data_IF_231668781248
#
_entry.id   IF_231668781248
#
_cell.length_a   1.000
_cell.length_b   1.000
_cell.length_c   1.000
_cell.angle_alpha   90.00
_cell.angle_beta   90.00
_cell.angle_gamma   90.00
#
_symmetry.space_group_name_H-M   'P 1'
#
loop_
_entity.id
_entity.type
_entity.pdbx_description
1 polymer ?
#
# COMPACT_ATOMS: atom_id res chain seq x y z
N UNK A 1 -25.16 -35.83 2.63
CA UNK A 1 -25.12 -34.46 2.49
C UNK A 1 -24.76 -33.13 3.73
N UNK A 2 -24.91 -34.17 5.25
CA UNK A 2 -24.25 -33.11 6.45
C UNK A 2 -22.68 -33.19 6.16
N UNK A 3 -21.97 -33.92 6.12
CA UNK A 3 -20.79 -34.11 5.60
C UNK A 3 -19.96 -33.43 5.07
N UNK A 4 -20.59 -33.14 3.67
CA UNK A 4 -20.01 -32.38 2.70
C UNK A 4 -20.34 -30.86 3.20
N UNK A 5 -20.95 -30.33 3.66
CA UNK A 5 -20.92 -29.29 4.39
C UNK A 5 -19.93 -28.70 5.58
N UNK A 6 -19.76 -29.53 6.40
CA UNK A 6 -18.86 -29.77 7.23
C UNK A 6 -17.48 -29.69 6.82
N UNK A 7 -17.05 -30.57 6.06
CA UNK A 7 -15.57 -30.49 5.24
C UNK A 7 -15.52 -29.25 4.09
N UNK A 8 -16.74 -28.38 3.43
CA UNK A 8 -16.39 -27.69 2.94
C UNK A 8 -16.74 -26.06 3.75
N UNK A 9 -17.30 -26.03 5.09
CA UNK A 9 -17.24 -25.37 6.20
C UNK A 9 -15.72 -25.18 6.14
N UNK A 10 -14.90 -26.44 6.87
CA UNK A 10 -13.48 -25.97 7.59
C UNK A 10 -12.63 -25.72 6.61
N UNK A 11 -12.61 -26.60 5.10
CA UNK A 11 -11.94 -25.58 4.17
C UNK A 11 -11.97 -24.10 3.83
N UNK A 12 -13.11 -23.56 4.26
CA UNK A 12 -13.07 -22.41 3.75
C UNK A 12 -12.44 -20.91 4.57
N UNK A 13 -13.01 -21.68 6.15
CA UNK A 13 -12.15 -21.25 7.60
C UNK A 13 -10.84 -21.41 7.50
N UNK A 14 -10.48 -22.67 6.95
CA UNK A 14 -8.80 -22.79 7.00
C UNK A 14 -7.85 -21.76 5.70
N UNK A 15 -9.33 -21.78 4.64
CA UNK A 15 -8.59 -20.80 3.39
C UNK A 15 -8.13 -19.30 4.15
N UNK A 16 -9.47 -19.02 4.39
CA UNK A 16 -9.61 -17.15 4.48
C UNK A 16 -9.09 -17.12 5.90
N UNK A 17 -8.22 -17.64 7.27
CA UNK A 17 -7.94 -17.61 8.25
C UNK A 17 -6.55 -17.74 7.57
N UNK A 18 -6.11 -18.65 6.71
CA UNK A 18 -4.35 -18.75 6.24
C UNK A 18 -4.35 -17.31 5.45
N UNK A 19 -5.65 -16.94 4.10
CA UNK A 19 -5.03 -15.44 3.67
C UNK A 19 -5.54 -14.28 4.53
N UNK A 20 -5.83 -14.29 5.28
CA UNK A 20 -5.96 -13.31 6.59
C UNK A 20 -4.48 -12.89 6.92
N UNK A 21 -4.22 -14.48 7.29
CA UNK A 21 -2.31 -14.52 8.46
C UNK A 21 -1.69 -13.83 7.49
N UNK A 22 -1.48 -14.33 6.28
CA UNK A 22 -0.86 -14.22 4.74
C UNK A 22 -0.91 -12.46 4.46
N UNK A 23 -2.33 -11.82 4.36
CA UNK A 23 -2.15 -10.48 4.13
C UNK A 23 -1.83 -9.65 5.18
N UNK A 24 -2.19 -10.04 6.39
CA UNK A 24 -2.06 -9.02 7.58
C UNK A 24 -1.04 -8.96 8.15
N UNK A 25 -0.02 -10.37 8.37
CA UNK A 25 1.44 -11.36 9.47
C UNK A 25 2.61 -11.15 8.31
N UNK A 26 2.55 -11.94 7.14
CA UNK A 26 3.54 -11.88 6.52
C UNK A 26 3.80 -10.83 5.48
N UNK A 27 5.28 -10.54 5.93
CA UNK A 27 5.23 -9.09 5.32
C UNK A 27 6.37 -9.58 4.24
N UNK A 28 6.71 -10.47 3.76
CA UNK A 28 7.35 -11.05 2.88
C UNK A 28 6.57 -11.77 1.71
N UNK A 29 5.16 -11.73 2.09
CA UNK A 29 4.55 -12.63 0.89
C UNK A 29 3.60 -12.03 0.24
N UNK A 30 3.55 -10.64 0.46
CA UNK A 30 3.12 -10.13 -0.32
C UNK A 30 1.07 -10.30 -0.05
N UNK A 31 -0.04 -9.78 -0.65
CA UNK A 31 -1.34 -9.99 -0.63
C UNK A 31 -1.63 -11.81 -0.57
N UNK A 32 -2.31 -12.06 0.13
CA UNK A 32 -2.91 -13.71 0.08
C UNK A 32 -3.85 -13.84 -1.30
N UNK A 33 -3.98 -15.13 -1.60
CA UNK A 33 -4.12 -15.98 -3.10
C UNK A 33 -5.57 -15.04 -3.03
N UNK A 34 -6.39 -14.89 -1.63
CA UNK A 34 -8.19 -14.39 -2.37
C UNK A 34 -8.01 -12.80 -2.16
N UNK A 35 -7.21 -12.20 -1.14
CA UNK A 35 -7.13 -11.29 -1.10
C UNK A 35 -6.62 -10.39 -2.33
N UNK A 36 -5.75 -11.19 -3.04
CA UNK A 36 -4.57 -10.30 -4.17
C UNK A 36 -6.16 -10.84 -5.60
N UNK A 37 -7.15 -11.83 -5.44
CA UNK A 37 -7.35 -11.74 -6.36
C UNK A 37 -8.48 -10.74 -6.40
N UNK A 38 -9.20 -10.77 -5.23
CA UNK A 38 -10.28 -9.35 -5.00
C UNK A 38 -9.75 -7.91 -5.24
N UNK A 39 -8.54 -8.12 -5.04
CA UNK A 39 -7.89 -6.56 -4.62
C UNK A 39 -7.41 -6.31 -6.47
N UNK A 40 -6.98 -7.04 -7.04
CA UNK A 40 -6.81 -7.08 -9.16
C UNK A 40 -8.60 -7.08 -9.45
N UNK A 41 -9.31 -7.51 -8.95
CA UNK A 41 -10.67 -7.64 -9.75
C UNK A 41 -11.38 -6.18 -9.50
N UNK A 42 -11.50 -5.62 -8.27
CA UNK A 42 -12.12 -4.39 -7.96
C UNK A 42 -10.73 -3.33 -8.98
N UNK A 43 -9.70 -2.97 -8.73
CA UNK A 43 -8.90 -2.61 -9.59
C UNK A 43 -9.28 -2.60 -10.73
N UNK A 44 -9.33 -3.93 -12.19
CA UNK A 44 -9.61 -3.82 -12.95
C UNK A 44 -10.48 -3.37 -13.29
N UNK A 45 -12.27 -3.16 -12.81
CA UNK A 45 -13.37 -3.12 -12.53
C UNK A 45 -13.49 -1.31 -12.55
N UNK A 46 -12.51 -0.77 -11.61
CA UNK A 46 -12.42 0.88 -11.64
C UNK A 46 -11.78 1.28 -12.96
N UNK A 47 -10.68 0.55 -13.10
CA UNK A 47 -9.79 0.78 -14.31
C UNK A 47 -10.82 1.42 -15.71
N UNK A 48 -11.68 0.01 -15.66
CA UNK A 48 -12.58 -0.56 -16.90
C UNK A 48 -13.75 0.93 -16.63
N UNK A 49 -14.07 1.46 -16.11
CA UNK A 49 -15.16 1.98 -15.90
C UNK A 49 -14.75 3.88 -16.36
N UNK A 50 -13.67 3.90 -16.53
CA UNK A 50 -12.93 5.04 -17.57
C UNK A 50 -13.27 6.46 -16.57
N UNK A 51 -13.03 6.32 -15.16
CA UNK A 51 -13.50 7.47 -14.72
C UNK A 51 -12.28 8.45 -14.62
N UNK A 52 -12.24 9.52 -15.13
CA UNK A 52 -10.93 10.58 -15.45
C UNK A 52 -10.72 11.38 -14.51
N UNK A 53 -11.24 10.94 -13.10
CA UNK A 53 -11.30 11.64 -11.91
C UNK A 53 -10.94 11.01 -10.54
N UNK A 54 -9.78 12.22 -10.80
CA UNK A 54 -8.32 11.53 -9.84
C UNK A 54 -9.16 11.31 -8.04
N UNK A 55 -9.98 11.87 -7.94
CA UNK A 55 -10.85 11.64 -6.75
C UNK A 55 -11.16 10.65 -6.59
N UNK A 56 -11.60 10.39 -7.45
CA UNK A 56 -12.53 9.06 -7.80
C UNK A 56 -11.97 7.89 -7.82
N UNK A 57 -10.13 7.97 -8.29
CA UNK A 57 -9.12 6.47 -8.23
C UNK A 57 -8.58 6.93 -6.55
N UNK A 58 -8.58 8.30 -6.15
CA UNK A 58 -8.25 7.57 -4.94
C UNK A 58 -9.15 6.96 -3.82
N UNK A 59 -10.06 6.49 -4.20
CA UNK A 59 -10.85 6.05 -3.40
C UNK A 59 -11.13 4.55 -3.29
N UNK A 60 -10.14 4.24 -4.39
CA UNK A 60 -9.76 2.92 -4.83
C UNK A 60 -9.09 2.53 -3.45
N UNK A 61 -8.21 2.59 -3.18
CA UNK A 61 -7.59 2.03 -1.76
C UNK A 61 -8.17 1.87 -0.55
N UNK A 62 -9.42 2.59 -0.61
CA UNK A 62 -10.39 2.50 0.81
C UNK A 62 -11.13 1.60 0.80
N UNK A 63 -11.72 1.88 -0.62
CA UNK A 63 -12.84 0.61 -0.59
C UNK A 63 -12.34 -1.14 -0.89
N UNK A 64 -10.91 -1.08 -1.63
CA UNK A 64 -10.47 -2.43 -1.49
C UNK A 64 -10.20 -2.70 0.10
N UNK A 65 -9.66 -2.35 1.00
CA UNK A 65 -9.62 -2.45 2.19
C UNK A 65 -10.90 -2.82 2.33
N UNK A 66 -11.89 -2.21 2.68
CA UNK A 66 -13.12 -2.48 3.08
C UNK A 66 -13.59 -3.83 2.69
N UNK A 67 -13.62 -3.71 1.14
CA UNK A 67 -14.42 -4.87 0.41
C UNK A 67 -13.44 -6.12 1.06
N UNK A 68 -11.99 -6.18 1.11
CA UNK A 68 -10.94 -7.26 1.55
C UNK A 68 -11.87 -7.53 2.99
N UNK A 69 -11.79 -6.89 4.18
CA UNK A 69 -12.57 -7.18 5.43
C UNK A 69 -13.89 -7.58 4.99
N UNK A 70 -14.85 -7.09 4.61
CA UNK A 70 -15.99 -7.85 4.59
C UNK A 70 -16.24 -8.62 3.60
N UNK A 71 -15.37 -9.21 2.81
CA UNK A 71 -14.88 -10.77 2.00
C UNK A 71 -14.38 -11.84 2.99
N UNK A 72 -13.29 -11.09 4.22
CA UNK A 72 -13.14 -12.33 5.33
C UNK A 72 -14.11 -12.80 6.24
N UNK A 73 -15.29 -11.76 6.63
CA UNK A 73 -15.98 -11.59 7.49
C UNK A 73 -17.30 -12.34 6.70
N UNK A 74 -17.51 -12.28 5.98
CA UNK A 74 -18.83 -12.73 4.83
C UNK A 74 -18.09 -14.74 4.69
N UNK A 75 -17.19 -14.99 4.59
CA UNK A 75 -16.47 -16.15 4.56
C UNK A 75 -15.92 -16.64 5.66
N UNK A 76 -15.78 -16.06 7.11
CA UNK A 76 -16.04 -16.93 8.53
C UNK A 76 -17.39 -16.97 8.51
N UNK A 77 -17.74 -16.09 8.34
CA UNK A 77 -19.38 -16.68 8.80
C UNK A 77 -19.92 -17.41 7.81
N UNK A 78 -20.12 -17.51 6.60
CA UNK A 78 -20.71 -18.52 5.80
C UNK A 78 -19.87 -20.06 6.41
N UNK A 79 -18.25 -20.22 6.57
CA UNK A 79 -17.97 -21.30 6.82
C UNK A 79 -18.50 -21.82 7.93
N UNK A 80 -18.17 -20.85 9.08
CA UNK A 80 -19.67 -21.17 10.28
C UNK A 80 -20.65 -21.88 10.05
N UNK A 81 -21.32 -21.52 9.03
CA UNK A 81 -23.09 -21.76 8.60
C UNK A 81 -22.87 -23.34 8.37
N UNK A 82 -21.71 -22.83 7.09
CA UNK A 82 -21.81 -24.44 7.20
C UNK A 82 -21.52 -25.77 7.41
N UNK A 83 -20.73 -25.34 8.62
CA UNK A 83 -20.11 -26.42 9.59
C UNK A 83 -21.41 -26.79 10.32
N UNK A 84 -22.35 -25.60 11.02
CA UNK A 84 -23.41 -25.89 11.60
C UNK A 84 -24.58 -26.80 10.91
N UNK A 85 -24.74 -26.30 9.27
CA UNK A 85 -25.38 -26.83 8.42
C UNK A 85 -25.20 -28.72 8.29
N UNK A 86 -23.74 -28.65 8.93
CA UNK A 86 -23.73 -30.35 8.80
C UNK A 86 -24.03 -31.36 9.51
N UNK A 87 -25.01 -31.16 10.37
CA UNK A 87 -25.25 -31.64 11.09
C UNK A 87 -27.16 -30.98 11.67
N UNK A 88 -28.32 -31.65 11.31
CA UNK A 88 -29.25 -31.35 11.47
C UNK A 88 -29.57 -30.52 12.89
N UNK A 89 -28.77 -31.81 13.96
CA UNK A 89 -29.04 -31.54 15.44
C UNK A 89 -28.08 -30.89 15.92
N UNK A 90 -27.46 -30.02 15.03
CA UNK A 90 -26.65 -29.09 15.49
C UNK A 90 -27.02 -27.56 16.80
N UNK A 91 -28.78 -27.61 16.38
CA UNK A 91 -28.63 -26.47 17.41
C UNK A 91 -30.16 -26.56 17.77
N UNK A 92 -30.29 -26.52 19.04
CA UNK A 92 -32.19 -26.06 19.60
C UNK A 92 -32.38 -24.91 19.49
N UNK A 93 -33.78 -25.02 19.32
CA UNK A 93 -34.50 -23.63 19.64
C UNK A 93 -35.02 -24.13 20.86
N UNK A 94 -35.11 -22.40 21.62
CA UNK A 94 -35.19 -22.35 23.04
C UNK A 94 -36.42 -21.93 23.00
N UNK A 95 -37.46 -21.53 22.20
CA UNK A 95 -38.58 -21.19 22.44
C UNK A 95 -39.41 -22.25 21.91
N UNK A 96 -39.73 -22.86 20.91
CA UNK A 96 -40.37 -23.86 20.11
C UNK A 96 -39.53 -24.79 19.73
N UNK A 97 -39.97 -25.89 19.87
CA UNK A 97 -39.26 -27.24 19.64
C UNK A 97 -39.64 -27.40 17.70
N UNK A 98 -38.62 -27.53 16.88
CA UNK A 98 -38.70 -27.62 15.55
C UNK A 98 -37.72 -27.17 15.04
N UNK A 99 -37.61 -28.02 13.80
CA UNK A 99 -36.14 -28.02 13.02
C UNK A 99 -35.89 -26.77 12.56
N UNK A 100 -34.33 -26.29 12.69
CA UNK A 100 -33.75 -25.45 12.67
C UNK A 100 -33.59 -25.50 11.13
N UNK A 101 -34.22 -23.79 10.35
CA UNK A 101 -33.85 -23.55 9.08
C UNK A 101 -32.60 -23.03 8.64
N UNK A 102 -32.12 -23.12 7.57
CA UNK A 102 -30.93 -22.08 7.37
C UNK A 102 -30.91 -21.10 7.15
N UNK A 103 -32.12 -19.96 7.52
CA UNK A 103 -32.28 -18.90 8.13
C UNK A 103 -31.48 -18.71 9.31
N UNK A 104 -31.86 -19.37 9.90
CA UNK A 104 -32.00 -19.69 11.31
C UNK A 104 -30.54 -19.67 11.96
N UNK A 105 -29.89 -21.01 11.73
CA UNK A 105 -28.32 -21.58 11.57
C UNK A 105 -27.55 -20.04 11.05
N UNK A 106 -27.71 -19.06 9.85
CA UNK A 106 -26.92 -18.22 9.66
C UNK A 106 -27.33 -16.98 10.85
N UNK A 107 -28.44 -16.68 10.87
CA UNK A 107 -28.65 -16.18 12.44
C UNK A 107 -28.56 -16.29 13.73
N UNK A 108 -27.99 -17.55 14.16
CA UNK A 108 -27.30 -17.90 14.73
C UNK A 108 -25.42 -17.52 14.75
N UNK A 109 -25.40 -18.18 14.08
CA UNK A 109 -23.92 -17.88 13.57
C UNK A 109 -23.63 -16.07 13.65
N UNK A 110 -24.31 -15.26 12.92
CA UNK A 110 -23.79 -14.17 13.04
C UNK A 110 -23.93 -13.49 14.64
N UNK A 111 -25.39 -13.99 15.44
CA UNK A 111 -25.09 -13.27 16.34
C UNK A 111 -23.51 -13.76 17.47
N UNK A 112 -23.34 -14.99 16.89
CA UNK A 112 -22.43 -15.46 17.72
C UNK A 112 -21.26 -15.09 17.11
N UNK A 113 -20.58 -15.07 16.41
CA UNK A 113 -19.69 -14.13 15.81
C UNK A 113 -19.44 -12.88 16.36
N UNK A 114 -20.52 -12.33 16.13
CA UNK A 114 -20.47 -10.31 16.44
C UNK A 114 -20.99 -10.58 18.11
N UNK A 115 -20.99 -10.98 19.01
CA UNK A 115 -20.95 -11.20 20.28
C UNK A 115 -22.47 -10.75 20.40
N UNK A 116 -23.40 -10.42 19.65
CA UNK A 116 -24.89 -10.31 20.48
C UNK A 116 -25.93 -11.20 21.41
N UNK A 117 -25.49 -12.94 21.30
CA UNK A 117 -25.74 -13.75 21.77
C UNK A 117 -27.06 -14.07 22.31
N UNK A 118 -28.47 -13.56 21.64
CA UNK A 118 -29.48 -13.16 21.91
C UNK A 118 -30.44 -14.39 22.74
N UNK A 119 -29.89 -15.47 22.89
CA UNK A 119 -30.06 -16.64 23.40
C UNK A 119 -31.64 -17.75 22.37
N UNK A 120 -31.14 -17.07 21.10
CA UNK A 120 -32.67 -17.79 20.76
C UNK A 120 -32.48 -19.13 20.27
N UNK A 121 -31.34 -19.34 20.05
CA UNK A 121 -30.96 -20.65 19.30
C UNK A 121 -29.91 -21.11 19.93
N UNK A 122 -30.00 -22.44 21.05
CA UNK A 122 -28.55 -23.08 21.74
C UNK A 122 -27.84 -24.42 20.91
N UNK A 123 -26.43 -24.49 20.94
CA UNK A 123 -25.86 -25.52 20.71
C UNK A 123 -26.30 -26.81 21.20
N UNK A 124 -26.32 -28.19 20.69
CA UNK A 124 -26.58 -29.12 21.30
C UNK A 124 -25.56 -30.09 21.47
N UNK A 125 -25.38 -30.12 22.91
CA UNK A 125 -24.10 -30.79 23.06
C UNK A 125 -22.85 -30.27 23.50
N UNK A 126 -22.15 -30.97 24.19
CA UNK A 126 -20.44 -30.47 24.25
C UNK A 126 -19.97 -29.95 23.09
N UNK A 127 -19.75 -30.35 22.28
CA UNK A 127 -19.17 -30.30 20.85
C UNK A 127 -19.45 -29.11 20.13
N UNK A 128 -21.29 -28.97 20.13
CA UNK A 128 -21.44 -27.84 19.53
C UNK A 128 -21.33 -26.08 20.38
N UNK A 129 -21.33 -26.63 21.42
CA UNK A 129 -20.89 -25.61 22.64
C UNK A 129 -19.50 -24.98 22.40
N UNK A 130 -18.79 -26.04 22.08
CA UNK A 130 -17.33 -25.61 21.60
C UNK A 130 -17.00 -24.83 21.08
N UNK A 131 -17.90 -25.16 19.61
CA UNK A 131 -17.65 -24.76 18.33
C UNK A 131 -18.45 -23.22 18.36
N UNK A 132 -19.05 -23.20 19.29
CA UNK A 132 -20.22 -21.86 19.27
C UNK A 132 -19.05 -20.72 20.10
N UNK A 133 -18.16 -21.02 21.27
CA UNK A 133 -17.16 -20.83 21.91
C UNK A 133 -15.74 -20.54 20.73
N UNK A 134 -15.92 -20.81 19.81
CA UNK A 134 -14.63 -20.84 18.16
C UNK A 134 -14.79 -19.80 17.44
N UNK A 135 -16.49 -20.09 17.21
CA UNK A 135 -16.96 -18.80 16.72
C UNK A 135 -17.32 -17.16 17.38
N UNK A 136 -17.57 -17.67 18.40
CA UNK A 136 -17.13 -16.16 19.57
C UNK A 136 -15.68 -15.72 19.40
N UNK A 137 -14.81 -16.57 19.74
CA UNK A 137 -13.65 -15.99 19.50
C UNK A 137 -12.89 -15.79 18.28
N UNK A 138 -13.09 -16.65 17.00
CA UNK A 138 -12.46 -16.34 15.60
C UNK A 138 -13.23 -15.23 15.32
N UNK A 139 -14.86 -14.34 15.52
CA UNK A 139 -15.66 -12.73 15.38
C UNK A 139 -14.47 -11.94 16.08
N UNK A 140 -14.24 -12.19 17.43
CA UNK A 140 -13.20 -11.47 18.48
C UNK A 140 -11.89 -10.77 17.92
N UNK A 141 -11.33 -12.22 17.45
CA UNK A 141 -9.94 -12.06 17.16
C UNK A 141 -10.19 -11.36 15.46
N UNK A 142 -10.71 -11.59 14.66
CA UNK A 142 -11.11 -10.91 13.50
C UNK A 142 -11.34 -9.24 13.23
N UNK A 143 -12.09 -8.95 14.47
CA UNK A 143 -12.67 -7.59 14.61
C UNK A 143 -11.18 -7.02 15.26
N UNK A 144 -10.66 -7.26 16.10
CA UNK A 144 -9.60 -6.80 16.72
C UNK A 144 -8.23 -6.86 16.06
N UNK A 145 -8.24 -7.74 15.05
CA UNK A 145 -6.65 -7.26 13.95
C UNK A 145 -7.70 -6.96 12.85
N UNK A 146 -8.76 -6.63 12.72
CA UNK A 146 -9.20 -5.75 11.57
C UNK A 146 -9.12 -4.59 12.05
N UNK A 147 -9.62 -3.81 12.95
CA UNK A 147 -9.40 -2.70 13.99
C UNK A 147 -8.02 -2.14 13.30
N UNK A 148 -7.01 -2.95 13.84
CA UNK A 148 -5.70 -2.50 14.01
C UNK A 148 -4.79 -2.42 12.51
N UNK A 149 -5.12 -3.59 11.81
CA UNK A 149 -4.84 -3.71 10.17
C UNK A 149 -5.63 -2.26 9.94
N UNK A 150 -6.71 -2.01 9.70
CA UNK A 150 -7.23 -0.44 9.13
C UNK A 150 -6.28 0.84 9.83
N UNK A 151 -6.02 0.99 11.03
CA UNK A 151 -5.11 1.95 11.64
C UNK A 151 -3.95 1.46 10.75
N UNK A 152 -3.54 0.29 10.94
CA UNK A 152 -1.86 0.26 10.23
C UNK A 152 -1.85 1.20 8.53
N UNK A 153 -2.84 0.35 8.26
CA UNK A 153 -2.81 1.03 6.67
C UNK A 153 -3.05 2.36 6.67
N UNK A 154 -3.85 2.95 7.12
CA UNK A 154 -4.43 4.43 7.32
C UNK A 154 -2.97 4.86 7.58
N UNK A 155 -1.85 5.17 9.10
CA UNK A 155 -1.03 5.76 9.33
C UNK A 155 0.35 5.49 8.06
N UNK A 156 0.55 4.43 7.76
CA UNK A 156 0.77 4.05 6.23
C UNK A 156 0.67 5.22 5.11
N UNK A 157 -0.10 4.98 4.96
CA UNK A 157 -1.02 6.07 3.71
C UNK A 157 -0.72 8.15 3.98
N UNK A 158 -0.62 8.03 5.81
CA UNK A 158 -0.05 9.44 5.94
C UNK A 158 0.95 9.56 6.11
N UNK A 159 1.92 8.50 6.52
CA UNK A 159 3.57 8.93 6.72
C UNK A 159 4.27 8.79 5.17
N UNK A 160 3.09 7.82 4.08
CA UNK A 160 3.69 8.52 2.50
C UNK A 160 3.50 9.89 1.92
N UNK A 161 2.49 10.13 2.51
CA UNK A 161 1.96 12.08 1.58
C UNK A 161 2.47 12.81 2.12
N UNK A 162 3.25 12.21 3.91
CA UNK A 162 3.91 13.76 4.80
C UNK A 162 5.38 13.40 3.92
N UNK A 163 6.31 12.61 3.76
CA UNK A 163 7.18 12.34 2.87
C UNK A 163 6.71 13.18 1.99
N UNK A 164 5.74 12.71 0.69
CA UNK A 164 5.42 13.65 -0.63
C UNK A 164 5.74 15.51 0.33
N UNK A 165 4.52 15.55 0.84
CA UNK A 165 4.47 16.94 1.17
C UNK A 165 5.48 17.08 1.56
N UNK A 166 6.43 16.84 2.18
CA UNK A 166 7.76 17.21 3.00
C UNK A 166 8.83 17.67 1.79
N UNK A 167 8.64 16.63 1.07
CA UNK A 167 9.51 17.17 -0.85
C UNK A 167 9.17 18.17 -1.32
N UNK A 168 7.92 17.81 -1.66
CA UNK A 168 6.94 18.45 -2.31
C UNK A 168 6.93 20.29 -1.57
N UNK A 169 7.52 20.52 -0.56
CA UNK A 169 8.03 21.94 0.45
C UNK A 169 8.69 22.54 -0.03
N UNK A 170 9.98 21.72 -0.40
CA UNK A 170 10.91 22.56 -1.24
C UNK A 170 10.70 23.21 -2.62
N UNK A 171 9.70 22.72 -3.47
CA UNK A 171 9.23 22.83 -4.48
C UNK A 171 8.46 22.19 -5.37
N UNK A 172 8.18 22.31 -6.56
CA UNK A 172 6.85 21.60 -7.56
C UNK A 172 7.79 21.13 -8.88
N UNK A 173 9.27 21.89 -9.44
CA UNK A 173 10.12 21.85 -10.03
C UNK A 173 11.46 21.39 -9.76
N UNK A 174 12.16 20.69 -10.37
CA UNK A 174 13.88 20.52 -9.89
C UNK A 174 14.58 21.36 -10.48
N UNK A 175 14.55 22.62 -11.25
CA UNK A 175 15.51 23.62 -11.21
C UNK A 175 15.39 24.42 -9.95
N UNK A 176 14.18 25.12 -9.17
CA UNK A 176 13.86 25.96 -8.49
C UNK A 176 14.45 25.37 -7.52
N UNK A 177 14.49 23.83 -6.96
CA UNK A 177 15.09 23.59 -5.70
C UNK A 177 16.05 23.43 -5.82
N UNK A 178 16.81 23.06 -6.83
CA UNK A 178 18.84 22.77 -7.04
C UNK A 178 18.92 24.55 -6.45
N UNK A 179 18.03 25.63 -7.20
CA UNK A 179 18.76 26.93 -6.71
C UNK A 179 18.18 27.18 -5.38
N UNK A 180 17.30 26.94 -4.94
CA UNK A 180 17.33 27.08 -2.75
C UNK A 180 18.26 26.70 -2.11
N UNK A 181 18.30 25.22 -2.88
CA UNK A 181 19.87 24.52 -1.99
C UNK A 181 20.90 25.41 -2.24
N UNK A 182 21.30 25.75 -2.86
CA UNK A 182 22.46 26.84 -3.16
C UNK A 182 22.74 28.06 -2.11
N UNK A 183 23.53 27.55 -1.07
CA UNK A 183 23.88 28.97 0.33
C UNK A 183 24.40 30.30 -0.70
N UNK A 184 24.78 30.14 -1.73
CA UNK A 184 26.44 30.87 -2.32
C UNK A 184 27.91 30.23 -2.64
N UNK A 185 28.01 28.95 -1.75
CA UNK A 185 29.17 28.48 -1.03
C UNK A 185 28.99 27.14 -1.88
N UNK A 186 28.18 26.21 -1.26
CA UNK A 186 27.54 24.50 -1.20
C UNK A 186 26.44 24.59 -1.27
N UNK A 187 26.48 22.62 -1.29
CA UNK A 187 24.61 22.54 -1.01
C UNK A 187 24.77 21.77 0.91
N UNK A 188 25.36 22.31 1.53
CA UNK A 188 25.59 21.63 2.67
C UNK A 188 24.34 21.59 3.31
N UNK A 189 23.29 22.37 3.49
CA UNK A 189 22.33 22.30 4.13
C UNK A 189 21.14 21.16 3.41
N UNK A 190 21.90 20.29 2.66
CA UNK A 190 20.79 19.05 1.90
C UNK A 190 21.29 18.49 2.77
N UNK A 191 22.33 17.96 3.71
CA UNK A 191 22.52 16.85 3.96
C UNK A 191 21.66 16.72 5.13
N UNK A 192 20.83 17.46 5.88
CA UNK A 192 19.80 17.49 6.90
C UNK A 192 18.71 16.53 6.56
N UNK A 193 18.54 17.08 5.19
CA UNK A 193 16.89 17.28 4.62
C UNK A 193 17.48 16.02 3.97
N UNK A 194 18.27 15.06 3.76
CA UNK A 194 18.47 13.94 3.03
C UNK A 194 18.75 12.52 4.36
N UNK A 195 19.16 12.90 5.43
CA UNK A 195 19.38 12.38 6.17
C UNK A 195 17.27 11.94 7.16
N UNK A 196 17.17 12.80 6.81
CA UNK A 196 15.45 13.04 6.87
C UNK A 196 14.84 12.35 5.85
N UNK A 197 14.34 12.76 4.73
CA UNK A 197 14.62 11.94 3.30
C UNK A 197 14.33 10.40 3.62
N UNK A 198 15.71 10.02 3.66
CA UNK A 198 16.07 9.23 3.76
C UNK A 198 15.55 7.76 4.86
N UNK A 199 15.43 8.36 6.00
CA UNK A 199 14.88 7.66 7.23
C UNK A 199 12.84 7.60 6.46
N UNK A 200 12.38 8.63 6.75
CA UNK A 200 11.30 8.87 6.07
C UNK A 200 10.36 7.71 4.95
N UNK A 201 11.41 7.69 3.77
CA UNK A 201 11.38 7.00 2.17
C UNK A 201 11.74 5.77 2.92
N UNK A 202 12.76 4.98 3.85
CA UNK A 202 12.70 3.93 3.90
C UNK A 202 11.67 3.58 4.89
N UNK A 203 11.11 3.95 5.91
CA UNK A 203 9.44 3.96 6.32
C UNK A 203 8.98 3.51 5.44
N UNK A 204 8.44 4.67 4.28
CA UNK A 204 7.45 4.19 3.60
C UNK A 204 8.07 3.00 2.72
N UNK A 205 8.93 2.48 2.28
CA UNK A 205 9.51 1.55 1.65
C UNK A 205 8.95 0.24 2.40
N UNK A 206 9.21 0.24 3.60
CA UNK A 206 8.83 -1.22 4.54
C UNK A 206 7.74 -1.53 4.41
N UNK A 207 6.68 0.16 4.67
CA UNK A 207 5.36 -0.14 4.70
C UNK A 207 5.23 -0.52 3.17
N UNK A 208 5.52 -0.27 2.39
CA UNK A 208 4.79 -1.04 1.01
C UNK A 208 5.19 -2.26 0.85
N UNK A 209 6.22 -3.00 1.77
CA UNK A 209 6.43 -4.57 1.92
C UNK A 209 5.29 -5.03 2.68
N UNK A 210 4.87 -4.26 4.14
CA UNK A 210 4.13 -5.23 5.08
C UNK A 210 3.00 -4.78 4.71
N UNK A 211 2.36 -3.82 3.93
CA UNK A 211 0.72 -3.79 3.76
C UNK A 211 0.92 -3.41 1.87
N UNK A 212 0.46 -4.61 1.21
CA UNK A 212 0.37 -4.53 0.08
C UNK A 212 -0.30 -3.50 -0.78
N UNK A 213 -2.00 -3.47 0.08
CA UNK A 213 -2.85 -2.47 -0.35
C UNK A 213 -2.37 -1.14 -0.51
N UNK A 214 -1.42 -0.79 0.04
CA UNK A 214 -0.66 0.42 0.13
C UNK A 214 -0.37 0.95 -1.12
N UNK A 215 -0.11 -0.05 -2.25
CA UNK A 215 -0.09 0.53 -3.74
C UNK A 215 -1.35 0.93 -4.55
N UNK A 216 -2.69 0.81 -3.92
CA UNK A 216 -4.09 0.86 -4.63
C UNK A 216 -4.19 2.01 -3.96
N UNK A 217 -3.70 3.28 -3.12
CA UNK A 217 -3.80 4.40 -2.62
C UNK A 217 -3.35 5.26 -2.81
N UNK A 218 -4.21 5.82 -4.34
CA UNK A 218 -3.55 7.19 -5.07
C UNK A 218 -3.93 8.04 -4.54
N UNK A 219 -3.08 9.34 -4.84
CA UNK A 219 -2.94 10.31 -3.99
C UNK A 219 -3.85 11.55 -4.75
N UNK A 220 -4.64 12.21 -4.61
CA UNK A 220 -5.60 12.77 -5.45
C UNK A 220 -4.86 14.30 -5.75
N UNK A 221 -3.76 14.66 -4.94
CA UNK A 221 -2.83 16.08 -4.90
C UNK A 221 -1.72 15.33 -5.66
N UNK A 222 -0.90 16.31 -5.99
CA UNK A 222 0.07 15.27 -7.08
C UNK A 222 1.27 16.21 -5.90
N UNK A 223 1.04 16.88 -4.92
CA UNK A 223 2.27 17.26 -4.04
C UNK A 223 2.00 16.10 -3.29
N UNK A 224 1.22 15.53 -2.80
CA UNK A 224 1.40 14.11 -1.70
C UNK A 224 1.13 12.69 -2.63
N UNK A 225 2.20 12.76 -4.00
CA UNK A 225 1.98 11.93 -5.01
C UNK A 225 3.61 11.11 -4.64
N UNK A 226 3.94 10.22 -3.75
CA UNK A 226 5.48 9.70 -3.34
C UNK A 226 6.10 9.12 -4.80
N UNK A 227 5.61 8.74 -5.80
CA UNK A 227 6.74 7.92 -7.16
C UNK A 227 6.91 10.07 -8.07
N UNK A 228 5.86 11.35 -7.30
CA UNK A 228 6.57 12.29 -7.77
C UNK A 228 7.57 13.13 -7.48
N UNK A 229 7.40 13.05 -5.50
CA UNK A 229 8.36 13.30 -4.53
C UNK A 229 9.60 12.61 -4.82
N UNK A 230 9.52 11.42 -5.03
CA UNK A 230 10.95 10.19 -5.07
C UNK A 230 11.76 10.96 -6.20
N UNK A 231 10.93 11.20 -7.62
CA UNK A 231 11.48 11.67 -8.97
C UNK A 231 11.58 13.46 -8.84
N UNK A 232 11.16 13.49 -7.68
CA UNK A 232 11.76 15.17 -7.80
C UNK A 232 12.82 15.46 -6.83
N UNK A 233 12.86 14.67 -6.60
CA UNK A 233 14.14 14.08 -4.90
C UNK A 233 15.57 13.53 -5.59
N UNK A 234 15.43 12.89 -6.58
CA UNK A 234 16.35 12.05 -6.91
C UNK A 234 16.77 12.90 -8.35
N UNK A 235 15.77 13.33 -9.14
CA UNK A 235 16.31 14.29 -10.21
C UNK A 235 17.08 15.44 -9.64
N UNK A 236 16.69 16.14 -8.81
CA UNK A 236 17.04 17.48 -7.66
C UNK A 236 18.49 16.95 -7.69
N UNK A 237 18.97 16.02 -7.14
CA UNK A 237 19.96 15.00 -6.63
C UNK A 237 21.44 14.94 -7.46
N UNK A 238 20.36 14.31 -9.15
CA UNK A 238 21.36 14.10 -10.23
C UNK A 238 21.63 15.67 -10.97
N UNK A 239 20.82 16.30 -10.80
CA UNK A 239 21.71 17.60 -11.16
C UNK A 239 22.68 18.12 -10.20
N UNK A 240 22.79 18.13 -8.94
CA UNK A 240 23.38 18.75 -7.97
C UNK A 240 24.58 17.32 -8.24
N UNK A 241 24.81 16.48 -8.64
CA UNK A 241 26.01 15.68 -8.75
C UNK A 241 26.35 15.43 -10.27
N UNK A 242 26.10 15.59 -10.83
CA UNK A 242 26.37 15.29 -12.49
C UNK A 242 26.15 16.76 -13.43
N UNK A 243 25.64 17.69 -12.78
CA UNK A 243 25.92 19.25 -13.39
C UNK A 243 26.44 20.02 -12.45
N UNK A 244 27.30 19.79 -11.36
CA UNK A 244 28.08 20.75 -10.92
C UNK A 244 29.21 20.65 -10.59
N UNK A 245 30.46 21.14 -11.20
CA UNK A 245 31.96 21.18 -10.90
C UNK A 245 32.15 20.77 -9.22
N UNK A 246 32.93 20.31 -9.12
CA UNK A 246 33.58 19.83 -7.56
C UNK A 246 32.36 19.29 -6.38
N UNK A 247 31.26 18.55 -6.70
CA UNK A 247 29.90 17.81 -5.93
C UNK A 247 30.14 18.93 -4.85
N UNK A 248 30.11 20.33 -5.37
CA UNK A 248 29.77 21.14 -4.49
C UNK A 248 29.40 21.39 -2.74
N UNK A 249 30.80 20.49 -1.77
CA UNK A 249 30.48 20.33 -0.77
C UNK A 249 29.26 19.37 0.18
N UNK A 250 28.45 18.91 -0.82
CA UNK A 250 27.96 17.37 -0.20
C UNK A 250 28.35 16.15 0.39
N UNK A 251 27.92 16.19 1.66
CA UNK A 251 28.62 14.43 1.99
C UNK A 251 28.26 13.09 1.13
N UNK A 252 29.42 12.81 0.88
CA UNK A 252 28.88 11.51 -0.38
C UNK A 252 28.49 10.33 0.27
N UNK A 253 28.63 10.16 1.58
CA UNK A 253 28.05 8.76 2.50
C UNK A 253 26.36 9.38 2.31
N UNK A 254 26.16 10.40 2.86
CA UNK A 254 24.33 10.84 2.95
C UNK A 254 24.10 10.91 1.30
N UNK A 255 24.32 11.57 0.44
CA UNK A 255 24.22 11.10 -0.66
C UNK A 255 23.83 9.57 -1.01
N UNK A 256 25.25 8.68 -1.01
CA UNK A 256 25.10 7.21 -1.13
C UNK A 256 23.62 6.35 -0.99
N UNK A 257 23.40 6.66 1.08
CA UNK A 257 22.52 6.44 1.49
C UNK A 257 21.37 6.77 0.77
N UNK A 258 20.64 8.00 0.37
CA UNK A 258 19.68 8.31 -0.07
C UNK A 258 19.47 7.52 -1.42
N UNK A 259 20.34 7.63 -1.84
CA UNK A 259 20.44 7.11 -3.68
C UNK A 259 19.90 5.46 -3.55
N UNK A 260 20.49 4.68 -2.23
CA UNK A 260 20.27 3.51 -1.92
C UNK A 260 18.36 3.34 -1.63
N UNK A 261 18.34 4.39 -0.46
CA UNK A 261 17.06 3.95 -0.16
C UNK A 261 15.90 4.56 -1.41
N UNK A 262 16.28 5.30 -2.12
CA UNK A 262 15.49 5.35 -3.80
C UNK A 262 15.70 4.16 -4.57
N UNK A 263 17.09 3.64 -4.56
CA UNK A 263 16.75 2.29 -5.17
C UNK A 263 15.97 1.20 -4.71
N UNK A 264 15.96 1.21 -3.11
CA UNK A 264 14.99 0.00 -2.29
C UNK A 264 13.56 0.30 -2.60
N UNK A 265 13.20 1.43 -2.84
CA UNK A 265 12.16 1.81 -3.26
C UNK A 265 11.31 1.62 -4.77
N UNK A 266 12.54 1.80 -5.61
CA UNK A 266 12.06 1.32 -7.42
C UNK A 266 11.97 -0.21 -6.87
N UNK A 267 12.89 -0.93 -6.21
CA UNK A 267 12.86 -2.49 -6.61
C UNK A 267 11.35 -2.74 -6.02
N UNK A 268 10.98 -2.29 -4.67
CA UNK A 268 9.58 -2.46 -4.12
C UNK A 268 8.56 -1.86 -5.24
N UNK A 269 8.38 -1.09 -5.66
CA UNK A 269 7.46 -1.23 -6.90
C UNK A 269 7.43 -1.95 -8.48
N UNK A 270 8.81 -2.53 -8.31
CA UNK A 270 8.69 -3.46 -9.38
C UNK A 270 8.64 -4.23 -9.18
N UNK A 271 8.35 -5.28 -7.67
CA UNK A 271 7.91 -6.61 -7.32
C UNK A 271 6.49 -6.18 -7.43
N UNK A 272 5.57 -4.87 -7.80
CA UNK A 272 4.37 -4.61 -8.13
C UNK A 272 4.18 -4.17 -9.32
N UNK A 273 4.75 -4.90 -10.08
CA UNK A 273 4.45 -5.03 -11.26
C UNK A 273 4.59 -3.33 -12.13
N UNK A 274 5.25 -2.51 -11.34
CA UNK A 274 5.83 -1.23 -12.34
C UNK A 274 6.88 -1.74 -13.47
N UNK A 275 6.70 -1.19 -14.85
CA UNK A 275 7.78 -1.67 -15.47
C UNK A 275 8.39 0.02 -15.81
N UNK A 276 9.59 0.46 -16.32
CA UNK A 276 10.42 1.62 -16.03
C UNK A 276 9.88 1.87 -18.13
N UNK A 277 9.31 3.63 -17.88
CA UNK A 277 9.30 4.07 -19.08
C UNK A 277 10.04 4.09 -20.58
N UNK A 278 9.19 3.37 -21.69
CA UNK A 278 10.26 3.56 -22.54
C UNK A 278 11.37 4.48 -23.43
N UNK A 279 11.01 5.99 -22.74
CA UNK A 279 11.77 6.76 -23.13
C UNK A 279 12.25 8.04 -21.56
N UNK A 280 13.90 7.96 -21.51
CA UNK A 280 14.17 8.74 -20.61
C UNK A 280 13.68 10.07 -20.98
N UNK A 281 13.48 10.50 -19.72
CA UNK A 281 12.92 11.99 -19.44
C UNK A 281 13.59 13.10 -19.95
N UNK A 282 12.83 13.73 -20.36
CA UNK A 282 13.89 15.04 -20.81
C UNK A 282 14.91 15.88 -19.72
N UNK A 283 15.94 16.23 -20.02
CA UNK A 283 17.03 17.04 -19.42
C UNK A 283 16.61 18.07 -19.06
N UNK A 284 16.67 19.15 -18.10
CA UNK A 284 16.25 20.48 -17.53
C UNK A 284 17.28 21.39 -18.02
N UNK A 285 17.03 22.51 -18.38
CA UNK A 285 18.03 23.83 -18.57
C UNK A 285 18.73 24.21 -17.91
N UNK A 286 19.85 23.81 -17.28
CA UNK A 286 20.91 24.79 -16.50
C UNK A 286 21.20 26.33 -16.54
N UNK A 287 20.20 27.11 -17.60
CA UNK A 287 21.06 28.20 -17.72
C UNK A 287 20.01 28.97 -16.53
N UNK A 288 19.12 28.77 -15.92
CA UNK A 288 18.98 29.49 -15.13
C UNK A 288 19.41 29.24 -13.57
N UNK A 289 20.27 28.30 -13.72
CA UNK A 289 21.07 28.04 -12.08
C UNK A 289 22.27 28.56 -12.57
N UNK A 290 22.73 28.49 -13.51
CA UNK A 290 24.20 29.39 -14.08
C UNK A 290 23.44 31.11 -14.23
N UNK A 291 22.83 31.65 -14.01
CA UNK A 291 22.24 33.14 -13.84
C UNK A 291 22.68 33.29 -12.21
N UNK A 292 22.56 32.45 -10.84
CA UNK A 292 22.35 32.02 -10.08
C UNK A 292 23.53 32.12 -9.64
N UNK A 293 24.86 31.88 -9.83
CA UNK A 293 26.10 31.62 -9.49
C UNK A 293 26.60 30.18 -9.05
N UNK A 294 25.38 29.48 -9.42
CA UNK A 294 25.70 27.84 -8.78
C UNK A 294 26.56 27.20 -10.10
N UNK A 295 27.78 26.49 -9.84
CA UNK A 295 28.72 26.27 -10.68
C UNK A 295 28.29 24.90 -11.20
N UNK A 296 27.90 25.08 -12.78
CA UNK A 296 27.04 24.31 -13.30
C UNK A 296 28.22 23.99 -14.86
N UNK A 297 28.26 22.92 -15.08
CA UNK A 297 28.64 22.41 -16.14
C UNK A 297 28.23 22.68 -17.57
N UNK A 298 28.81 22.58 -18.54
CA UNK A 298 28.33 22.82 -19.85
C UNK A 298 27.36 21.98 -20.14
N UNK A 299 26.63 21.87 -21.02
CA UNK A 299 25.04 21.54 -21.44
C UNK A 299 25.58 20.37 -21.98
N UNK A 300 26.84 19.53 -23.44
CA UNK A 300 27.41 18.48 -23.31
C UNK A 300 28.07 17.57 -22.46
N UNK A 301 28.65 18.33 -21.46
CA UNK A 301 29.34 17.52 -20.08
C UNK A 301 27.84 17.11 -19.50
N UNK A 302 27.19 17.64 -19.05
CA UNK A 302 26.23 17.37 -18.42
C UNK A 302 24.89 16.47 -19.02
N UNK A 303 24.75 16.11 -20.14
CA UNK A 303 23.99 15.62 -20.63
C UNK A 303 24.94 14.10 -21.01
N UNK A 304 26.14 13.95 -21.20
CA UNK A 304 26.78 12.46 -21.29
C UNK A 304 26.73 12.06 -19.58
N UNK A 305 26.89 13.14 -18.34
CA UNK A 305 27.17 12.51 -17.18
C UNK A 305 26.07 11.87 -16.81
N UNK A 306 24.13 12.45 -17.04
CA UNK A 306 23.08 11.97 -16.88
C UNK A 306 22.78 10.76 -17.86
N UNK A 307 23.86 10.44 -18.69
CA UNK A 307 23.35 9.17 -19.46
C UNK A 307 23.41 8.42 -18.33
N UNK A 308 24.49 8.11 -17.52
CA UNK A 308 24.51 7.05 -16.34
C UNK A 308 23.79 6.62 -15.41
N UNK A 309 23.01 7.36 -15.12
CA UNK A 309 21.57 7.50 -14.47
C UNK A 309 20.04 6.88 -15.62
N UNK A 310 20.36 7.21 -16.82
CA UNK A 310 18.89 7.00 -17.55
C UNK A 310 17.88 5.87 -17.30
N UNK A 311 18.75 4.76 -16.77
CA UNK A 311 18.13 3.49 -15.99
C UNK A 311 16.90 3.62 -15.20
N UNK A 312 17.65 4.30 -14.01
CA UNK A 312 17.02 5.23 -12.96
C UNK A 312 15.71 6.02 -13.32
N UNK A 313 16.69 6.84 -14.14
CA UNK A 313 15.49 7.92 -14.82
C UNK A 313 14.11 7.47 -15.29
N UNK A 314 14.22 5.93 -16.38
CA UNK A 314 13.05 5.13 -16.82
C UNK A 314 12.56 4.73 -15.74
N UNK A 315 12.74 4.37 -14.44
CA UNK A 315 12.27 3.62 -13.85
C UNK A 315 11.20 4.86 -12.79
N UNK A 316 11.83 5.95 -12.25
CA UNK A 316 10.98 6.90 -11.64
C UNK A 316 9.79 7.26 -13.02
N UNK A 317 10.37 7.92 -13.64
CA UNK A 317 9.16 7.85 -15.17
C UNK A 317 8.16 6.83 -15.05
N UNK A 318 8.83 5.64 -14.82
CA UNK A 318 7.56 4.58 -14.92
C UNK A 318 6.57 4.63 -13.64
N UNK A 319 7.25 4.72 -12.74
CA UNK A 319 6.37 4.77 -10.94
C UNK A 319 5.62 5.90 -11.60
N UNK A 320 6.17 7.31 -11.74
CA UNK A 320 5.22 8.62 -11.84
C UNK A 320 3.74 8.52 -12.89
N UNK A 321 4.25 7.71 -14.33
CA UNK A 321 3.07 7.24 -15.02
C UNK A 321 2.39 6.33 -14.74
N UNK A 322 2.58 5.24 -13.97
CA UNK A 322 1.69 3.93 -13.03
C UNK A 322 0.48 4.83 -12.50
N UNK A 323 1.12 5.76 -11.51
CA UNK A 323 0.39 6.43 -10.81
C UNK A 323 -0.30 7.83 -11.77
N UNK A 324 -0.49 7.70 -12.89
CA UNK A 324 -1.10 8.77 -13.61
C UNK A 324 -0.77 9.96 -13.46
N UNK A 325 -0.02 10.65 -13.17
CA UNK A 325 1.11 11.67 -12.92
C UNK A 325 1.90 11.78 -14.06
N UNK A 326 2.33 13.32 -14.16
CA UNK A 326 3.04 13.80 -15.23
C UNK A 326 4.97 14.10 -14.39
N UNK A 327 5.63 13.84 -15.18
CA UNK A 327 7.17 14.10 -15.06
C UNK A 327 7.20 15.37 -14.56
N UNK A 328 7.94 15.65 -12.95
CA UNK A 328 8.43 17.05 -12.38
C UNK A 328 9.81 17.41 -13.25
N UNK A 329 9.13 18.27 -14.53
CA UNK A 329 10.51 18.84 -15.04
C UNK A 329 10.99 20.00 -14.51
#
# INVERSE_FOLDING_TARGET
MGIFYLVLGIFILIGTVTDLIWTTLWVDGGAGPLSSRLTKAVWKTMKKSRIKNERVLSLAGPLILVLTLCTWVLLIWGGWTLIFAGQADSLIDTREAGPISWFERIYFVAYSLFTMGNGDFSPNGSIWQLATSLITGSGMLFLTLAASYIISVVSAVADKRAFASSVSGLGTQVVPIVKKMWNGEDFDQLNLLLVTFSNQLSSVTQQHKAYPLLHYYHSAEKKEATPVAVSLLDESLSIIYFGTTDNAGFNQGIFDEMRSTVGDYLETLHEAFIEPADHVPPLPELDALRQEGVPVLPAEAFEKNMAEVSERRRELSGAVRADSWQWPA
#
